data_IF_202222157479
#
_entry.id   IF_202222157479
#
_cell.length_a   1.000
_cell.length_b   1.000
_cell.length_c   1.000
_cell.angle_alpha   90.00
_cell.angle_beta   90.00
_cell.angle_gamma   90.00
#
_symmetry.space_group_name_H-M   'P 1'
#
loop_
_entity.id
_entity.type
_entity.pdbx_description
1 polymer ?
#
# COMPACT_ATOMS: atom_id res chain seq x y z
N UNK A 1 -35.12 43.23 16.36
CA UNK A 1 -33.80 42.79 16.84
C UNK A 1 -33.43 42.17 15.84
N UNK A 2 -31.96 42.59 15.02
CA UNK A 2 -31.33 42.16 13.94
C UNK A 2 -30.67 40.52 13.88
N UNK A 3 -30.84 39.62 13.22
CA UNK A 3 -30.91 38.23 13.64
C UNK A 3 -28.70 38.57 13.76
N UNK A 4 -28.16 37.74 14.34
CA UNK A 4 -26.82 37.73 14.56
C UNK A 4 -26.44 37.04 12.77
N UNK A 5 -24.97 37.83 12.63
CA UNK A 5 -24.81 37.50 11.48
C UNK A 5 -24.20 36.14 11.25
N UNK A 6 -24.16 35.38 9.76
CA UNK A 6 -23.57 34.14 9.67
C UNK A 6 -22.42 34.10 9.88
N UNK A 7 -21.64 35.32 9.97
CA UNK A 7 -20.46 34.90 10.66
C UNK A 7 -19.64 34.42 11.56
N UNK A 8 -20.38 34.66 12.79
CA UNK A 8 -19.92 34.54 14.20
C UNK A 8 -20.20 32.66 14.33
N UNK A 9 -20.85 32.15 13.42
CA UNK A 9 -19.88 30.64 13.12
C UNK A 9 -19.10 30.17 12.57
N UNK A 10 -17.99 31.11 12.02
CA UNK A 10 -16.96 30.95 11.45
C UNK A 10 -15.64 31.61 12.21
N UNK A 11 -15.95 32.13 13.25
CA UNK A 11 -14.98 32.51 14.90
C UNK A 11 -14.68 31.24 15.05
N UNK A 12 -14.00 30.29 14.75
CA UNK A 12 -13.38 29.14 15.01
C UNK A 12 -11.89 29.43 15.66
N UNK A 13 -12.37 29.99 16.81
CA UNK A 13 -10.61 30.36 17.62
C UNK A 13 -9.87 29.16 17.86
N UNK A 14 -9.88 28.33 16.90
CA UNK A 14 -8.54 27.22 16.41
C UNK A 14 -7.45 27.87 15.45
N UNK A 15 -6.06 28.00 16.51
CA UNK A 15 -4.54 28.01 15.81
C UNK A 15 -5.06 26.96 14.71
N UNK A 16 -4.21 27.55 13.53
CA UNK A 16 -4.33 26.09 12.59
C UNK A 16 -3.64 24.85 12.93
N UNK A 17 -3.94 24.20 13.07
CA UNK A 17 -3.13 22.95 13.59
C UNK A 17 -2.78 21.94 12.14
N UNK A 18 -1.37 23.18 12.00
CA UNK A 18 -0.40 22.35 11.31
C UNK A 18 0.05 20.89 11.61
N UNK A 19 -0.60 19.82 10.81
CA UNK A 19 0.14 18.21 10.91
C UNK A 19 0.53 18.05 9.67
N UNK A 20 1.73 17.88 9.31
CA UNK A 20 2.65 16.82 8.40
C UNK A 20 2.10 15.86 7.61
N UNK A 21 1.38 15.65 6.40
CA UNK A 21 1.15 14.43 6.78
C UNK A 21 1.48 13.17 7.44
N UNK A 22 2.97 13.30 7.45
CA UNK A 22 3.20 11.50 7.50
C UNK A 22 3.94 12.38 9.45
N UNK A 23 3.58 13.21 10.30
CA UNK A 23 4.48 13.67 12.01
C UNK A 23 4.36 12.95 12.51
N UNK A 24 3.48 11.32 12.74
CA UNK A 24 3.08 10.40 13.43
C UNK A 24 3.68 9.28 13.10
N UNK A 25 3.93 9.22 11.46
CA UNK A 25 4.18 7.88 11.32
C UNK A 25 5.48 7.43 11.13
N UNK A 26 5.99 6.87 11.66
CA UNK A 26 7.18 5.87 11.82
C UNK A 26 7.18 4.97 10.34
N UNK A 27 8.63 5.21 9.62
CA UNK A 27 8.70 4.32 8.34
C UNK A 27 8.87 3.00 8.72
N UNK A 28 8.01 1.96 8.79
CA UNK A 28 7.94 0.50 8.79
C UNK A 28 9.27 0.46 7.54
N UNK A 29 10.63 -0.21 8.00
CA UNK A 29 11.46 -0.52 7.13
C UNK A 29 10.76 -1.62 5.72
N UNK A 30 10.78 -0.39 4.58
CA UNK A 30 10.27 -1.48 3.49
C UNK A 30 11.00 -2.74 3.15
N UNK A 31 12.05 -3.44 3.75
CA UNK A 31 12.48 -4.87 4.02
C UNK A 31 11.57 -5.73 4.88
N UNK A 32 10.89 -5.20 5.85
CA UNK A 32 10.01 -5.55 6.77
C UNK A 32 8.49 -5.74 6.43
N UNK A 33 7.75 -4.98 5.38
CA UNK A 33 6.63 -4.98 5.57
C UNK A 33 6.34 -6.15 4.03
N UNK A 34 5.44 -6.95 5.05
CA UNK A 34 4.72 -8.23 4.27
C UNK A 34 4.05 -7.43 3.30
N UNK A 35 3.72 -6.61 2.72
CA UNK A 35 2.90 -5.79 1.43
C UNK A 35 3.35 -5.43 0.68
N UNK A 36 5.20 -5.07 0.73
CA UNK A 36 6.18 -4.47 -0.02
C UNK A 36 6.09 -4.78 -1.89
N UNK A 37 5.93 -6.14 -2.13
CA UNK A 37 5.40 -6.64 -3.45
C UNK A 37 3.98 -6.11 -4.01
N UNK A 38 3.22 -5.94 -3.08
CA UNK A 38 2.08 -5.24 -4.18
C UNK A 38 2.28 -3.97 -3.91
N UNK A 39 2.83 -3.19 -3.00
CA UNK A 39 2.62 -1.86 -3.16
C UNK A 39 3.76 -1.33 -4.11
N UNK A 40 4.79 -1.83 -4.32
CA UNK A 40 5.65 -1.54 -5.54
C UNK A 40 5.49 -1.92 -6.83
N UNK A 41 4.46 -3.25 -6.95
CA UNK A 41 3.65 -3.51 -8.37
C UNK A 41 1.86 -3.81 -8.04
N UNK A 42 1.23 -2.39 -8.04
CA UNK A 42 -0.15 -2.28 -7.89
C UNK A 42 -0.84 -2.75 -9.52
N UNK A 43 0.09 -2.27 -10.17
CA UNK A 43 -0.87 -3.29 -11.63
C UNK A 43 -0.74 -4.32 -11.56
N UNK A 44 0.39 -5.32 -11.11
CA UNK A 44 0.03 -6.79 -10.60
C UNK A 44 -0.81 -7.04 -9.61
N UNK A 45 -1.15 -6.39 -8.82
CA UNK A 45 -1.74 -6.72 -7.56
C UNK A 45 -3.15 -5.55 -7.57
N UNK A 46 -3.94 -5.48 -8.16
CA UNK A 46 -4.68 -4.72 -8.10
C UNK A 46 -5.87 -4.77 -6.48
N UNK A 47 -5.68 -5.81 -6.39
CA UNK A 47 -6.52 -5.92 -4.96
C UNK A 47 -5.29 -5.41 -3.98
N UNK A 48 -4.24 -5.77 -4.34
CA UNK A 48 -3.10 -5.87 -3.08
C UNK A 48 -3.08 -7.28 -2.12
N UNK A 49 -3.33 -8.24 -2.60
CA UNK A 49 -3.40 -9.53 -1.85
C UNK A 49 -2.50 -10.90 -3.02
N UNK A 50 -2.25 -11.58 -2.22
CA UNK A 50 -1.22 -12.53 -3.24
C UNK A 50 0.28 -12.03 -2.92
N UNK A 51 0.77 -11.08 -2.05
CA UNK A 51 2.45 -11.23 -2.02
C UNK A 51 2.55 -12.54 -1.19
N UNK A 52 4.16 -12.33 -1.58
CA UNK A 52 4.69 -13.66 -0.91
C UNK A 52 4.36 -13.94 0.44
N UNK A 53 4.92 -12.96 1.40
CA UNK A 53 4.96 -12.75 2.98
C UNK A 53 3.19 -12.65 3.53
N UNK A 54 2.55 -12.82 2.23
CA UNK A 54 1.00 -12.89 2.77
C UNK A 54 0.80 -13.95 4.39
N UNK A 55 0.05 -13.86 4.89
CA UNK A 55 -0.40 -15.46 6.05
C UNK A 55 -1.41 -15.78 4.82
N UNK A 56 -1.16 -17.36 5.34
CA UNK A 56 -1.18 -18.82 4.21
C UNK A 56 -1.76 -19.29 5.26
N UNK A 57 -2.55 -20.16 5.30
CA UNK A 57 -3.02 -21.91 5.74
C UNK A 57 -1.45 -22.78 5.77
N UNK A 58 -1.18 -23.06 4.80
CA UNK A 58 0.13 -23.35 4.22
C UNK A 58 1.55 -22.50 3.69
N UNK A 59 1.93 -23.51 4.41
CA UNK A 59 3.99 -22.25 3.90
C UNK A 59 4.05 -22.54 2.34
N UNK A 60 4.12 -21.79 1.91
CA UNK A 60 4.90 -21.81 0.10
C UNK A 60 6.41 -20.96 0.44
N UNK A 61 6.97 -22.45 -0.03
CA UNK A 61 8.47 -22.22 -0.68
C UNK A 61 8.68 -21.15 -1.46
N UNK A 62 9.29 -19.83 -1.28
CA UNK A 62 10.13 -18.71 -2.22
C UNK A 62 10.09 -19.85 -3.58
N UNK A 63 11.00 -20.92 -3.79
CA UNK A 63 11.26 -21.49 -5.08
C UNK A 63 9.53 -22.00 -5.93
N UNK A 64 8.59 -22.34 -5.06
CA UNK A 64 7.02 -22.58 -5.49
C UNK A 64 6.55 -21.67 -6.09
N UNK A 65 6.70 -20.09 -5.63
CA UNK A 65 6.09 -18.69 -5.20
C UNK A 65 6.72 -18.62 -6.81
N UNK A 66 7.93 -18.41 -7.19
CA UNK A 66 8.56 -17.94 -8.26
C UNK A 66 8.08 -18.83 -9.28
N UNK A 67 7.99 -20.11 -9.67
CA UNK A 67 8.00 -20.70 -10.53
C UNK A 67 6.36 -20.64 -11.02
N UNK A 68 5.22 -20.46 -10.21
CA UNK A 68 3.88 -19.55 -10.39
C UNK A 68 4.11 -18.95 -11.22
N UNK A 69 4.68 -17.75 -10.80
CA UNK A 69 4.83 -16.39 -10.76
C UNK A 69 5.45 -16.59 -12.85
N UNK A 70 6.46 -17.03 -12.96
CA UNK A 70 6.99 -17.31 -14.46
C UNK A 70 6.38 -18.07 -15.33
N UNK A 71 5.56 -19.39 -14.52
CA UNK A 71 5.20 -20.55 -15.67
C UNK A 71 3.57 -21.05 -15.85
N UNK A 72 3.10 -20.23 -14.71
CA UNK A 72 1.73 -19.95 -14.71
C UNK A 72 1.18 -20.14 -15.99
N UNK A 73 -0.29 -20.06 -16.72
CA UNK A 73 -0.84 -19.98 -17.88
C UNK A 73 -1.00 -18.57 -17.45
N UNK A 74 -1.15 -17.61 -16.33
CA UNK A 74 -1.15 -15.99 -16.58
C UNK A 74 -0.21 -15.21 -16.87
N UNK A 75 0.34 -14.85 -18.09
CA UNK A 75 1.63 -14.46 -18.31
C UNK A 75 1.87 -13.00 -17.86
N UNK A 76 0.57 -12.38 -16.71
CA UNK A 76 0.63 -10.77 -16.57
C UNK A 76 2.49 -10.69 -16.03
N UNK A 77 2.51 -11.62 -14.57
CA UNK A 77 3.76 -11.54 -14.22
C UNK A 77 5.10 -12.15 -14.65
N UNK A 78 4.67 -12.72 -15.82
CA UNK A 78 5.86 -13.13 -16.65
C UNK A 78 6.54 -12.75 -17.37
N UNK A 79 5.71 -11.49 -18.20
CA UNK A 79 5.85 -10.10 -19.02
C UNK A 79 6.24 -9.10 -18.65
N UNK A 80 6.75 -8.58 -17.47
CA UNK A 80 7.02 -7.73 -16.82
C UNK A 80 8.41 -7.95 -16.20
N UNK A 81 9.67 -7.31 -16.95
CA UNK A 81 10.89 -7.39 -17.11
C UNK A 81 11.42 -7.06 -15.60
N UNK A 82 10.47 -6.13 -14.97
CA UNK A 82 11.13 -5.55 -13.60
C UNK A 82 10.35 -5.86 -12.20
N UNK A 83 9.54 -6.89 -12.71
CA UNK A 83 9.17 -7.61 -11.25
C UNK A 83 9.52 -8.98 -11.67
N UNK A 84 10.36 -9.12 -13.05
CA UNK A 84 11.34 -10.35 -13.04
C UNK A 84 12.90 -10.20 -12.23
N UNK A 85 12.74 -9.38 -12.68
CA UNK A 85 14.34 -8.95 -11.48
C UNK A 85 14.23 -8.55 -10.40
N UNK A 86 12.74 -8.41 -9.69
CA UNK A 86 12.15 -8.18 -8.57
C UNK A 86 12.46 -9.80 -7.71
N UNK A 87 12.07 -10.87 -8.44
CA UNK A 87 11.53 -11.96 -7.90
C UNK A 87 12.99 -12.71 -7.26
#
# INVERSE_FOLDING_TARGET
TQPCDFNDFLVFDKEPYVVAPAEKNKLSSLLTDKTIEALAFPHLFPDGQGSYDEERETNLQWKEYCKARLFSSDSRFAADSSYIFYL
#
